data_IF_148376010941
#
_entry.id   IF_148376010941
#
_cell.length_a   1.000
_cell.length_b   1.000
_cell.length_c   1.000
_cell.angle_alpha   90.00
_cell.angle_beta   90.00
_cell.angle_gamma   90.00
#
_symmetry.space_group_name_H-M   'P 1'
#
loop_
_entity.id
_entity.type
_entity.pdbx_description
1 polymer ?
#
# COMPACT_ATOMS: atom_id res chain seq x y z
N UNK A 1 -32.47 29.83 0.98
CA UNK A 1 -31.79 28.55 1.65
C UNK A 1 -30.44 28.45 0.84
N UNK A 2 -29.58 28.16 1.83
CA UNK A 2 -28.25 27.57 1.16
C UNK A 2 -28.75 26.61 0.13
N UNK A 3 -28.87 25.89 -1.27
CA UNK A 3 -28.82 25.17 -2.01
C UNK A 3 -27.77 23.97 -1.93
N UNK A 4 -27.76 23.15 -0.83
CA UNK A 4 -27.41 22.46 -0.22
C UNK A 4 -26.63 21.03 -1.46
N UNK A 5 -28.10 21.00 -2.26
CA UNK A 5 -28.20 19.71 -3.51
C UNK A 5 -26.85 20.46 -4.70
N UNK A 6 -27.08 21.60 -5.35
CA UNK A 6 -26.46 22.16 -6.10
C UNK A 6 -24.49 21.65 -5.34
N UNK A 7 -24.56 22.33 -4.05
CA UNK A 7 -23.33 21.70 -3.27
C UNK A 7 -22.84 20.31 -3.81
N UNK A 8 -23.44 19.70 -3.03
CA UNK A 8 -23.34 18.52 -3.65
C UNK A 8 -23.13 17.63 -4.71
N UNK A 9 -23.70 18.30 -5.54
CA UNK A 9 -23.46 18.04 -7.42
C UNK A 9 -22.32 18.73 -8.21
N UNK A 10 -21.96 19.79 -7.04
CA UNK A 10 -20.40 20.29 -7.34
C UNK A 10 -19.13 20.22 -6.59
N UNK A 11 -19.14 19.80 -6.00
CA UNK A 11 -18.48 18.74 -4.64
C UNK A 11 -18.62 17.45 -4.76
N UNK A 12 -19.04 16.64 -5.56
CA UNK A 12 -19.10 14.86 -5.45
C UNK A 12 -19.10 14.43 -6.35
N UNK A 13 -18.71 13.72 -7.21
CA UNK A 13 -19.00 12.35 -7.92
C UNK A 13 -19.78 11.52 -8.23
N UNK A 14 -20.59 11.19 -8.84
CA UNK A 14 -21.16 9.82 -9.25
C UNK A 14 -20.20 8.54 -8.81
N UNK A 15 -20.31 7.57 -7.91
CA UNK A 15 -20.14 6.90 -7.43
C UNK A 15 -19.04 6.81 -5.77
N UNK A 16 -18.82 8.32 -5.75
CA UNK A 16 -18.31 9.07 -4.32
C UNK A 16 -18.93 8.34 -3.06
N UNK A 17 -17.73 7.98 -2.45
CA UNK A 17 -18.30 7.53 -0.72
C UNK A 17 -18.18 8.75 -0.07
N UNK A 18 -19.26 8.79 0.78
CA UNK A 18 -19.18 9.99 1.10
C UNK A 18 -19.72 9.45 2.99
N UNK A 19 -18.90 10.27 4.15
CA UNK A 19 -19.24 9.78 5.23
C UNK A 19 -20.07 10.83 6.13
N UNK A 20 -21.31 10.82 6.83
CA UNK A 20 -22.11 11.77 7.44
C UNK A 20 -21.11 12.92 8.14
N UNK A 21 -20.01 12.22 8.60
CA UNK A 21 -19.01 12.91 8.58
C UNK A 21 -18.50 14.78 8.33
N UNK A 22 -18.48 13.90 7.08
CA UNK A 22 -18.04 14.78 6.23
C UNK A 22 -19.09 15.80 5.77
N UNK A 23 -19.96 15.19 5.20
CA UNK A 23 -21.53 15.61 4.95
C UNK A 23 -21.99 17.21 5.73
N UNK A 24 -21.48 16.59 6.87
CA UNK A 24 -21.91 17.55 8.32
C UNK A 24 -21.17 18.51 8.15
N UNK A 25 -19.82 18.59 8.34
CA UNK A 25 -19.16 19.43 7.98
C UNK A 25 -19.09 20.67 7.32
N UNK A 26 -19.68 19.98 5.74
CA UNK A 26 -20.38 20.58 4.08
C UNK A 26 -21.76 21.08 4.59
N UNK A 27 -22.44 21.21 6.21
CA UNK A 27 -23.70 21.85 5.89
C UNK A 27 -24.78 20.92 5.51
N UNK A 28 -24.60 19.52 5.59
CA UNK A 28 -25.49 18.25 5.10
C UNK A 28 -25.46 17.55 6.41
N UNK A 29 -26.60 17.89 7.23
CA UNK A 29 -26.87 17.18 8.46
C UNK A 29 -27.58 16.06 7.97
N UNK A 30 -27.55 15.35 8.99
CA UNK A 30 -28.36 13.78 9.06
C UNK A 30 -30.21 13.87 8.01
N UNK A 31 -30.79 14.72 8.72
CA UNK A 31 -32.06 14.89 7.75
C UNK A 31 -32.33 15.21 6.88
N UNK A 32 -31.13 15.79 6.28
CA UNK A 32 -31.04 16.51 4.82
C UNK A 32 -30.52 15.26 3.75
N UNK A 33 -29.54 14.47 4.70
CA UNK A 33 -28.90 13.40 4.48
C UNK A 33 -29.54 11.73 3.78
N UNK A 34 -30.71 11.92 4.95
CA UNK A 34 -32.16 11.00 4.51
C UNK A 34 -33.00 11.82 3.71
N UNK A 35 -32.95 12.90 3.36
CA UNK A 35 -34.03 13.45 2.36
C UNK A 35 -33.11 13.05 0.85
N UNK A 36 -31.99 13.14 0.99
CA UNK A 36 -31.23 12.92 -0.29
C UNK A 36 -31.87 11.37 -0.57
N UNK A 37 -31.05 10.27 0.29
CA UNK A 37 -31.56 8.93 0.05
C UNK A 37 -33.15 8.56 -0.37
N UNK A 38 -33.96 9.57 0.01
CA UNK A 38 -35.34 9.54 -0.40
C UNK A 38 -35.86 9.41 -1.57
N UNK A 39 -35.24 10.75 -2.07
CA UNK A 39 -35.31 11.62 -3.14
C UNK A 39 -33.98 11.01 -4.25
N UNK A 40 -33.35 9.56 -3.75
CA UNK A 40 -32.61 9.06 -5.08
C UNK A 40 -31.18 9.93 -5.08
N UNK A 41 -30.61 11.03 -4.84
CA UNK A 41 -29.55 11.84 -4.69
C UNK A 41 -28.55 10.93 -4.02
N UNK A 42 -29.26 9.87 -3.27
CA UNK A 42 -27.75 9.18 -2.13
C UNK A 42 -28.20 7.89 -1.96
N UNK A 43 -27.43 7.05 -2.14
CA UNK A 43 -28.00 5.59 -1.51
C UNK A 43 -27.17 5.40 -0.23
N UNK A 44 -27.59 4.83 0.55
CA UNK A 44 -26.99 4.08 1.64
C UNK A 44 -26.19 2.62 1.48
N UNK A 45 -25.06 3.09 1.83
CA UNK A 45 -23.91 1.91 2.18
C UNK A 45 -23.97 1.14 3.24
N UNK A 46 -23.36 1.95 4.10
CA UNK A 46 -23.92 1.74 5.77
C UNK A 46 -24.20 2.76 6.89
N UNK A 47 -24.04 2.49 8.12
CA UNK A 47 -24.64 3.36 9.04
C UNK A 47 -23.46 4.83 8.79
N UNK A 48 -24.36 5.55 8.35
CA UNK A 48 -23.64 6.98 8.27
C UNK A 48 -22.68 6.73 7.39
N UNK A 49 -22.78 6.11 5.88
CA UNK A 49 -22.10 6.60 4.76
C UNK A 49 -23.15 6.34 3.94
N UNK A 50 -22.70 7.17 2.65
CA UNK A 50 -23.63 7.15 1.54
C UNK A 50 -22.48 7.18 0.45
N UNK A 51 -23.29 7.06 -0.88
CA UNK A 51 -22.73 6.77 -2.65
C UNK A 51 -23.57 7.97 -3.01
N UNK A 52 -22.81 8.96 -3.52
CA UNK A 52 -23.17 9.62 -4.65
C UNK A 52 -24.21 8.75 -6.00
N UNK A 53 -25.44 8.80 -6.23
CA UNK A 53 -26.12 8.03 -7.13
C UNK A 53 -25.44 8.26 -8.80
N UNK A 54 -25.59 7.52 -10.09
CA UNK A 54 -25.01 8.05 -11.38
C UNK A 54 -24.14 6.46 -11.34
N UNK A 55 -23.60 5.86 -10.46
CA UNK A 55 -22.14 5.06 -10.70
C UNK A 55 -21.88 3.92 -9.13
N UNK A 56 -21.93 2.84 -9.57
CA UNK A 56 -21.62 1.86 -8.51
C UNK A 56 -20.73 2.10 -7.75
N UNK A 57 -20.01 1.91 -6.51
CA UNK A 57 -18.81 2.33 -6.22
C UNK A 57 -18.00 1.04 -5.91
N UNK A 58 -16.69 1.59 -5.93
CA UNK A 58 -15.74 0.19 -6.23
C UNK A 58 -14.22 0.73 -5.07
N UNK A 59 -13.71 0.18 -5.00
CA UNK A 59 -12.64 -0.26 -4.11
C UNK A 59 -11.81 1.62 -4.04
N UNK A 60 -11.71 2.14 -5.60
CA UNK A 60 -10.93 3.61 -5.67
C UNK A 60 -12.12 4.44 -4.70
N UNK A 61 -13.55 4.15 -4.98
CA UNK A 61 -14.34 5.22 -4.58
C UNK A 61 -13.98 4.97 -2.96
N UNK A 62 -13.77 3.92 -2.38
CA UNK A 62 -13.64 3.41 -0.89
C UNK A 62 -12.33 4.46 -0.52
N UNK A 63 -11.31 3.86 -0.98
CA UNK A 63 -9.89 4.73 -1.16
C UNK A 63 -9.98 5.78 -0.61
N UNK A 64 -10.70 6.33 -1.52
CA UNK A 64 -10.53 8.12 -2.02
C UNK A 64 -11.47 8.57 -0.74
N UNK A 65 -12.21 7.91 -0.29
CA UNK A 65 -12.84 8.23 0.74
C UNK A 65 -12.52 8.25 1.91
N UNK A 66 -11.86 7.40 2.31
CA UNK A 66 -10.55 7.51 3.33
C UNK A 66 -9.39 8.50 3.46
N UNK A 67 -8.83 8.73 2.46
CA UNK A 67 -8.39 9.82 2.10
C UNK A 67 -8.69 11.22 1.81
N UNK A 68 -9.86 11.27 1.88
CA UNK A 68 -10.30 12.43 1.79
C UNK A 68 -11.33 13.27 2.81
N UNK A 69 -11.90 12.30 3.66
CA UNK A 69 -12.77 11.83 4.86
C UNK A 69 -12.35 11.74 6.01
N UNK A 70 -11.40 10.57 6.38
CA UNK A 70 -11.55 9.76 7.58
C UNK A 70 -10.70 10.33 8.03
N UNK A 71 -9.65 11.59 8.28
CA UNK A 71 -8.65 11.90 8.12
C UNK A 71 -7.38 11.32 9.58
N UNK A 72 -7.36 9.83 9.15
CA UNK A 72 -6.21 8.89 8.90
C UNK A 72 -5.47 9.17 8.12
N UNK A 73 -3.99 9.19 7.75
CA UNK A 73 -3.32 8.80 6.96
C UNK A 73 -3.95 7.47 6.62
N UNK A 74 -4.32 6.90 5.30
CA UNK A 74 -4.00 5.78 4.41
C UNK A 74 -3.79 5.88 3.09
N UNK A 75 -2.41 5.42 2.67
CA UNK A 75 -1.87 5.65 1.11
C UNK A 75 -2.04 3.73 0.52
N UNK A 76 -2.18 3.85 -0.87
CA UNK A 76 -1.87 3.16 -1.62
C UNK A 76 -0.33 2.21 -2.07
N UNK A 77 -0.07 1.46 -1.64
CA UNK A 77 1.09 0.66 -0.95
C UNK A 77 1.30 -0.36 -1.93
N UNK A 78 2.98 -1.00 -1.76
CA UNK A 78 3.58 -1.76 -2.01
C UNK A 78 3.27 -1.82 -3.49
N UNK A 79 2.66 -3.44 -3.94
CA UNK A 79 2.40 -3.79 -5.28
C UNK A 79 1.33 -3.12 -6.14
N UNK A 80 0.27 -2.36 -5.61
CA UNK A 80 -0.92 -1.92 -5.88
C UNK A 80 -0.03 -0.75 -6.45
N UNK A 81 0.40 0.28 -5.53
CA UNK A 81 1.16 1.89 -6.54
C UNK A 81 2.13 1.59 -7.15
N UNK A 82 2.96 0.32 -6.69
CA UNK A 82 4.07 0.50 -8.47
C UNK A 82 3.00 -0.10 -9.82
N UNK A 83 2.18 -0.90 -9.87
CA UNK A 83 1.28 -1.42 -10.35
C UNK A 83 0.55 -0.15 -11.58
N UNK A 84 0.25 0.82 -10.34
CA UNK A 84 -0.73 2.14 -10.99
C UNK A 84 0.04 3.43 -11.49
N UNK A 85 1.31 3.33 -10.95
CA UNK A 85 2.06 4.19 -11.82
C UNK A 85 2.93 3.81 -12.86
N UNK A 86 2.51 1.98 -13.48
CA UNK A 86 2.89 1.43 -14.68
C UNK A 86 3.98 0.47 -14.66
N UNK A 87 5.12 0.87 -12.89
CA UNK A 87 6.20 -0.09 -12.90
C UNK A 87 5.54 -1.37 -12.65
N UNK A 88 5.04 -2.17 -12.61
CA UNK A 88 4.53 -3.42 -12.70
C UNK A 88 3.24 -3.86 -13.88
N UNK A 89 3.83 -4.61 -14.73
CA UNK A 89 2.94 -5.01 -15.64
C UNK A 89 1.67 -6.64 -14.57
N UNK A 90 1.10 -6.11 -13.84
CA UNK A 90 0.32 -7.04 -13.34
C UNK A 90 -1.47 -7.58 -13.85
N UNK A 91 -1.04 -9.22 -14.32
CA UNK A 91 -2.34 -9.67 -14.61
C UNK A 91 -2.63 -10.42 -13.46
N UNK A 92 -3.21 -10.69 -11.73
CA UNK A 92 -2.94 -11.50 -11.10
C UNK A 92 -4.34 -12.15 -11.85
N UNK A 93 -4.12 -13.72 -11.90
CA UNK A 93 -5.33 -14.55 -12.13
C UNK A 93 -6.02 -14.55 -11.07
N UNK A 94 -7.37 -13.83 -11.12
CA UNK A 94 -8.14 -13.43 -9.26
C UNK A 94 -8.61 -12.57 -9.14
N UNK A 95 -8.79 -12.39 -7.96
CA UNK A 95 -9.83 -10.87 -7.51
C UNK A 95 -8.45 -9.80 -6.94
N UNK A 96 -8.22 -8.93 -7.40
CA UNK A 96 -7.66 -7.96 -7.07
C UNK A 96 -6.78 -7.40 -5.87
N UNK A 97 -5.45 -7.95 -5.18
CA UNK A 97 -5.16 -7.58 -4.16
C UNK A 97 -4.61 -5.83 -4.28
N UNK A 98 -5.74 -5.32 -3.29
CA UNK A 98 -5.03 -3.76 -3.41
C UNK A 98 -4.38 -3.56 -2.11
N UNK A 99 -3.01 -3.17 -1.87
CA UNK A 99 -2.68 -3.22 -0.69
C UNK A 99 -2.39 -1.43 -0.73
N UNK A 100 -3.11 -1.72 0.84
CA UNK A 100 -2.78 -0.22 1.82
C UNK A 100 -2.09 0.01 3.03
N UNK A 101 -1.19 0.67 3.37
CA UNK A 101 -0.24 1.32 4.00
C UNK A 101 -1.14 2.14 4.75
N UNK A 102 -1.47 2.23 6.11
CA UNK A 102 -1.89 2.66 8.06
C UNK A 102 -1.06 2.75 8.90
N UNK A 103 -1.10 3.56 9.57
CA UNK A 103 -0.32 3.77 10.79
C UNK A 103 -0.35 2.84 11.94
N UNK A 104 0.40 2.91 12.59
CA UNK A 104 0.48 1.62 13.47
C UNK A 104 -0.93 1.37 14.46
N UNK A 105 -1.32 0.39 14.67
CA UNK A 105 -2.75 0.36 15.61
C UNK A 105 -4.40 1.04 14.57
N UNK A 106 -4.02 1.60 13.68
CA UNK A 106 -5.36 1.92 12.96
C UNK A 106 -5.74 0.73 12.33
N UNK A 107 -7.12 0.72 12.54
CA UNK A 107 -7.85 -0.47 11.72
C UNK A 107 -8.69 0.21 10.45
N UNK A 108 -9.08 -0.56 9.42
CA UNK A 108 -10.05 0.09 8.70
C UNK A 108 -11.28 0.32 9.61
N UNK A 109 -12.28 1.10 8.62
CA UNK A 109 -13.63 1.02 9.38
C UNK A 109 -14.25 0.61 9.00
N UNK A 110 -15.41 -0.23 9.57
CA UNK A 110 -16.40 -1.46 9.57
C UNK A 110 -17.19 -1.43 8.50
N UNK A 111 -17.73 -0.58 7.59
CA UNK A 111 -18.12 -0.03 6.60
C UNK A 111 -17.41 -0.32 5.40
N UNK A 112 -16.48 -0.16 5.03
CA UNK A 112 -15.13 -0.61 4.40
C UNK A 112 -15.50 -2.08 3.97
N UNK A 113 -15.61 -2.81 5.19
CA UNK A 113 -15.63 -4.42 4.10
C UNK A 113 -17.09 -4.49 3.64
N UNK A 114 -17.81 -3.52 3.03
CA UNK A 114 -18.86 -3.39 1.81
C UNK A 114 -18.00 -3.19 0.39
N UNK A 115 -16.62 -3.19 0.75
CA UNK A 115 -16.00 -2.93 -0.76
C UNK A 115 -15.57 -4.18 -0.95
N UNK A 116 -15.39 -5.29 0.18
CA UNK A 116 -14.32 -6.88 -0.14
C UNK A 116 -15.37 -7.44 -1.38
N UNK A 117 -16.18 -6.93 -1.27
CA UNK A 117 -16.79 -7.35 -2.79
C UNK A 117 -16.20 -6.56 -4.04
N UNK A 118 -15.34 -5.86 -4.08
CA UNK A 118 -14.68 -5.68 -5.53
C UNK A 118 -13.28 -5.83 -5.47
N UNK A 119 -12.69 -6.27 -4.17
CA UNK A 119 -11.28 -6.17 -3.87
C UNK A 119 -10.91 -6.96 -2.26
N UNK A 120 -9.54 -7.85 -2.87
CA UNK A 120 -9.10 -8.12 -1.20
C UNK A 120 -7.88 -7.09 -0.78
N UNK A 121 -8.49 -6.57 0.40
CA UNK A 121 -7.63 -5.87 0.59
C UNK A 121 -6.21 -6.28 1.88
N UNK A 122 -4.87 -5.57 1.31
CA UNK A 122 -3.87 -5.98 1.99
C UNK A 122 -3.74 -4.85 2.65
N UNK A 123 -3.75 -4.96 4.52
CA UNK A 123 -3.08 -3.97 5.32
C UNK A 123 -1.77 -3.85 6.18
N UNK A 124 -1.12 -3.06 5.59
CA UNK A 124 0.32 -2.98 5.92
C UNK A 124 0.13 -1.70 7.12
N UNK A 125 1.20 -2.11 8.24
CA UNK A 125 1.64 -1.17 9.40
C UNK A 125 3.23 -0.97 9.10
N UNK A 126 3.20 0.37 9.00
CA UNK A 126 4.40 0.96 8.19
C UNK A 126 5.04 1.57 9.82
N UNK A 127 4.78 1.30 11.00
CA UNK A 127 5.17 1.53 12.32
C UNK A 127 7.02 1.12 12.62
N UNK A 128 7.46 0.43 11.89
CA UNK A 128 8.84 0.78 12.17
C UNK A 128 9.76 2.20 10.74
N UNK A 129 8.79 2.72 10.34
CA UNK A 129 9.57 3.82 9.42
C UNK A 129 9.49 5.17 10.27
N UNK A 130 10.40 5.65 10.73
CA UNK A 130 10.71 6.96 11.40
C UNK A 130 10.49 7.83 10.96
N UNK A 131 10.70 7.86 9.40
CA UNK A 131 10.66 9.25 8.22
C UNK A 131 9.23 9.70 8.18
N UNK A 132 9.31 10.78 7.17
CA UNK A 132 8.07 11.84 7.10
C UNK A 132 7.73 11.14 5.72
N UNK A 133 5.97 10.54 6.04
CA UNK A 133 6.06 9.38 4.93
C UNK A 133 5.37 10.23 3.85
N UNK A 134 4.41 11.40 4.19
CA UNK A 134 4.34 12.82 3.12
C UNK A 134 5.86 12.34 1.84
N UNK A 135 6.65 12.45 2.41
CA UNK A 135 7.45 12.97 1.51
C UNK A 135 8.00 11.90 0.47
N UNK A 136 7.09 10.84 0.68
CA UNK A 136 7.58 9.67 0.00
C UNK A 136 6.61 8.96 -1.10
N UNK A 137 5.15 10.30 -0.79
CA UNK A 137 4.05 9.68 -1.62
C UNK A 137 4.02 10.48 -3.20
N UNK A 138 3.21 9.93 -4.03
CA UNK A 138 2.75 10.30 -5.27
C UNK A 138 1.41 10.56 -5.69
N UNK A 139 1.05 11.05 -6.53
CA UNK A 139 -0.57 11.24 -6.68
C UNK A 139 -0.61 9.70 -7.99
N UNK A 140 -1.91 9.19 -7.81
CA UNK A 140 -2.35 7.77 -8.69
C UNK A 140 -3.39 8.17 -9.51
N UNK A 141 -3.53 8.15 -10.65
CA UNK A 141 -4.49 8.93 -11.19
C UNK A 141 -5.30 7.76 -11.82
N UNK A 142 -6.53 7.36 -11.69
CA UNK A 142 -7.46 6.54 -11.61
C UNK A 142 -8.64 6.47 -12.37
N UNK A 143 -9.08 6.74 -13.52
CA UNK A 143 -10.28 7.33 -14.28
C UNK A 143 -10.69 8.72 -13.60
N UNK A 144 -11.37 9.02 -13.46
CA UNK A 144 -12.11 10.42 -12.57
C UNK A 144 -11.30 10.46 -11.06
N UNK A 145 -10.37 9.72 -10.85
CA UNK A 145 -10.24 9.79 -9.58
C UNK A 145 -8.34 10.09 -9.20
N UNK A 146 -7.79 10.71 -7.91
CA UNK A 146 -6.83 10.68 -8.02
C UNK A 146 -6.42 10.27 -6.30
N UNK A 147 -5.57 9.42 -6.42
CA UNK A 147 -5.64 8.60 -4.95
C UNK A 147 -3.74 8.81 -4.50
N UNK A 148 -3.72 8.92 -3.32
CA UNK A 148 -2.56 8.94 -2.78
C UNK A 148 -1.69 7.96 -2.61
N UNK A 149 -0.40 7.44 -3.27
CA UNK A 149 0.12 6.20 -3.17
C UNK A 149 1.52 6.36 -3.14
N UNK A 150 2.33 5.15 -2.67
CA UNK A 150 3.66 5.10 -2.34
C UNK A 150 4.11 5.83 -3.51
N UNK A 151 5.48 6.20 -3.23
CA UNK A 151 6.58 6.32 -4.30
C UNK A 151 7.24 4.83 -4.51
N UNK A 152 7.75 4.65 -5.54
CA UNK A 152 8.46 3.39 -6.04
C UNK A 152 9.24 3.28 -5.21
N UNK A 153 10.48 3.96 -4.20
CA UNK A 153 11.49 3.47 -3.55
C UNK A 153 10.45 2.72 -2.13
N UNK A 154 9.62 3.62 -1.55
CA UNK A 154 8.78 3.02 -0.04
C UNK A 154 7.50 2.03 -1.12
N UNK A 155 7.59 1.74 -1.76
CA UNK A 155 6.50 0.66 -2.41
C UNK A 155 7.63 -0.69 -3.06
N UNK A 156 8.59 -0.30 -2.60
CA UNK A 156 9.47 -1.81 -2.96
C UNK A 156 10.19 -2.27 -1.15
N UNK A 157 10.20 -0.99 -0.38
CA UNK A 157 10.17 -1.06 0.88
C UNK A 157 9.31 -2.33 1.41
N UNK A 158 7.48 -1.90 1.10
CA UNK A 158 6.25 -2.72 1.50
C UNK A 158 6.42 -4.11 1.02
N UNK A 159 6.66 -4.07 0.04
CA UNK A 159 6.83 -5.52 -0.60
C UNK A 159 7.90 -6.26 0.08
N UNK A 160 9.11 -5.60 0.26
CA UNK A 160 10.05 -6.52 1.38
C UNK A 160 9.56 -6.72 2.90
N UNK A 161 8.85 -5.68 3.22
CA UNK A 161 8.13 -6.10 4.33
C UNK A 161 7.16 -7.49 4.07
N UNK A 162 6.16 -7.18 3.40
CA UNK A 162 5.31 -8.16 3.31
C UNK A 162 5.40 -9.97 3.00
N UNK A 163 6.94 -9.79 2.63
CA UNK A 163 7.38 -11.10 2.26
C UNK A 163 7.84 -11.89 3.61
N UNK A 164 6.93 -13.50 3.92
CA UNK A 164 6.47 -13.67 3.09
C UNK A 164 4.81 -13.63 3.10
N UNK A 165 4.85 -13.11 4.14
CA UNK A 165 3.24 -13.28 4.79
C UNK A 165 1.85 -12.47 3.64
N UNK A 166 2.16 -11.75 2.97
CA UNK A 166 1.31 -11.00 2.22
C UNK A 166 1.63 -11.26 0.50
N UNK A 167 3.09 -11.43 0.18
CA UNK A 167 3.71 -11.91 -0.77
C UNK A 167 4.78 -13.15 -0.93
N UNK A 168 5.01 -13.90 -2.15
CA UNK A 168 6.24 -14.96 -1.92
C UNK A 168 7.43 -14.16 -1.85
N UNK A 169 8.21 -15.28 -1.55
CA UNK A 169 10.33 -14.32 -1.77
C UNK A 169 9.85 -14.45 -2.99
N UNK A 170 9.56 -15.50 -4.06
CA UNK A 170 9.72 -15.35 -5.42
C UNK A 170 9.21 -14.22 -6.23
N UNK A 171 7.80 -14.12 -5.33
CA UNK A 171 7.02 -12.98 -6.48
C UNK A 171 7.43 -11.55 -6.06
N UNK A 172 8.16 -11.20 -4.90
CA UNK A 172 9.17 -10.35 -4.30
C UNK A 172 10.29 -10.12 -5.65
N UNK A 173 10.86 -11.04 -5.57
CA UNK A 173 12.33 -10.90 -6.43
C UNK A 173 11.61 -10.66 -8.37
N UNK A 174 10.50 -11.03 -8.88
CA UNK A 174 9.92 -11.45 -10.07
C UNK A 174 9.55 -9.86 -9.97
N UNK A 175 8.96 -8.86 -8.97
CA UNK A 175 8.68 -7.33 -9.18
C UNK A 175 10.17 -6.79 -8.77
N UNK A 176 10.86 -6.89 -8.40
CA UNK A 176 12.17 -6.51 -8.02
C UNK A 176 13.52 -6.33 -8.97
N UNK A 177 12.99 -7.34 -10.16
CA UNK A 177 13.80 -7.47 -11.30
C UNK A 177 13.22 -6.62 -12.21
N UNK A 178 12.07 -5.60 -12.08
CA UNK A 178 11.59 -4.48 -12.69
C UNK A 178 12.22 -3.24 -12.01
N UNK A 179 12.61 -2.83 -11.04
CA UNK A 179 12.91 -1.74 -9.84
C UNK A 179 14.11 -1.21 -10.49
N UNK A 180 14.91 -1.28 -11.61
CA UNK A 180 16.75 -0.70 -11.33
C UNK A 180 16.24 0.59 -11.74
N UNK A 181 15.32 1.70 -11.73
CA UNK A 181 15.16 3.27 -11.91
C UNK A 181 15.25 3.38 -10.74
N UNK A 182 15.25 2.74 -9.21
CA UNK A 182 15.16 3.66 -7.90
C UNK A 182 16.46 4.64 -7.58
N UNK A 183 15.61 5.66 -6.91
CA UNK A 183 16.48 6.53 -6.03
C UNK A 183 17.38 5.75 -5.32
N UNK A 184 18.65 6.16 -5.37
CA UNK A 184 19.60 5.32 -4.31
C UNK A 184 19.40 6.67 -2.78
N UNK A 185 19.26 7.94 -2.88
CA UNK A 185 18.84 8.82 -1.79
C UNK A 185 17.58 8.28 -1.56
N UNK A 186 16.62 8.17 -1.95
CA UNK A 186 14.95 7.93 -1.46
C UNK A 186 15.35 6.27 -0.17
N UNK A 187 15.92 5.53 -1.02
CA UNK A 187 16.20 4.46 -0.56
C UNK A 187 17.13 4.42 0.81
N UNK A 188 18.24 5.11 0.65
CA UNK A 188 19.26 5.28 1.75
C UNK A 188 18.24 5.70 2.83
N UNK A 189 17.43 6.76 2.59
CA UNK A 189 16.73 7.56 3.48
C UNK A 189 15.62 6.89 4.32
N UNK A 190 14.84 6.11 3.42
CA UNK A 190 13.88 4.34 4.04
C UNK A 190 14.56 3.23 5.05
N UNK A 191 15.49 3.05 4.28
CA UNK A 191 16.12 2.38 4.80
C UNK A 191 17.37 2.05 6.55
N UNK A 192 17.53 3.67 6.52
CA UNK A 192 18.16 4.44 8.02
C UNK A 192 16.90 4.56 8.85
N UNK A 193 15.71 4.85 8.19
CA UNK A 193 14.63 5.43 9.20
C UNK A 193 13.87 4.48 9.54
N UNK A 194 14.98 2.83 8.80
CA UNK A 194 13.40 1.41 9.51
C UNK A 194 14.36 0.66 10.37
N UNK A 195 13.23 0.62 11.77
CA UNK A 195 13.75 0.13 12.47
C UNK A 195 13.19 -1.37 12.36
N UNK A 196 12.94 -2.06 10.68
CA UNK A 196 12.62 -3.50 10.65
C UNK A 196 13.53 -4.13 9.99
N UNK A 197 14.42 -4.97 11.11
CA UNK A 197 15.77 -5.55 10.22
C UNK A 197 15.51 -6.40 9.48
N UNK A 198 14.44 -7.31 9.34
CA UNK A 198 13.84 -8.04 8.67
C UNK A 198 13.76 -7.63 7.23
N UNK A 199 12.61 -6.58 7.06
CA UNK A 199 12.59 -5.41 5.80
C UNK A 199 14.08 -5.36 5.07
N UNK A 200 14.83 -4.58 5.87
CA UNK A 200 16.29 -4.21 5.79
C UNK A 200 16.68 -5.13 5.03
N UNK A 201 17.20 -6.07 5.71
CA UNK A 201 17.65 -7.25 4.87
C UNK A 201 17.31 -8.03 3.75
N UNK A 202 15.96 -8.37 3.80
CA UNK A 202 14.92 -9.10 2.55
C UNK A 202 15.29 -7.68 1.23
N UNK A 203 15.27 -6.66 1.46
CA UNK A 203 15.43 -5.67 0.96
C UNK A 203 16.73 -5.00 -0.02
N UNK A 204 17.93 -5.25 0.67
CA UNK A 204 19.48 -5.19 0.26
C UNK A 204 19.68 -6.69 -0.35
N UNK A 205 18.88 -7.75 0.43
CA UNK A 205 19.31 -9.10 -0.75
C UNK A 205 18.47 -9.24 -1.74
N UNK A 206 17.22 -8.28 -2.24
CA UNK A 206 16.34 -8.73 -3.59
C UNK A 206 17.02 -7.63 -4.21
N UNK A 207 17.74 -6.06 -3.83
CA UNK A 207 18.62 -5.15 -4.56
C UNK A 207 20.07 -5.50 -5.42
N UNK A 208 20.49 -6.33 -4.35
CA UNK A 208 21.84 -7.00 -4.68
C UNK A 208 21.95 -8.17 -5.62
N UNK A 209 20.75 -9.38 -5.50
CA UNK A 209 20.47 -10.70 -6.39
C UNK A 209 20.09 -10.09 -7.93
N UNK A 210 19.95 -8.58 -7.49
CA UNK A 210 19.35 -7.93 -8.80
C UNK A 210 19.90 -7.58 -9.66
N UNK A 211 21.44 -7.39 -9.00
CA UNK A 211 22.30 -6.66 -9.72
C UNK A 211 22.25 -5.20 -10.19
N UNK A 212 21.49 -4.35 -9.18
CA UNK A 212 20.58 -3.15 -9.59
C UNK A 212 21.73 -2.13 -9.44
N UNK A 213 22.21 -1.03 -10.30
CA UNK A 213 22.90 -0.06 -10.19
C UNK A 213 22.96 0.82 -9.44
N UNK A 214 21.76 1.24 -8.70
CA UNK A 214 21.60 1.87 -7.54
C UNK A 214 21.80 1.33 -6.25
N UNK A 215 22.39 0.18 -5.87
CA UNK A 215 22.81 -1.02 -4.94
C UNK A 215 23.93 -0.31 -4.42
N UNK A 216 24.90 -0.36 -5.17
CA UNK A 216 26.27 0.30 -5.02
C UNK A 216 26.74 1.61 -4.64
N UNK A 217 25.59 2.25 -4.54
CA UNK A 217 25.49 3.67 -3.86
C UNK A 217 25.00 3.81 -2.53
N UNK A 218 24.38 2.42 -1.99
CA UNK A 218 23.70 2.54 -0.72
C UNK A 218 24.90 2.03 0.38
N UNK A 219 25.15 3.39 1.49
CA UNK A 219 25.56 3.11 2.39
C UNK A 219 25.13 1.94 3.48
N UNK A 220 25.28 1.09 4.07
CA UNK A 220 25.29 0.05 4.92
C UNK A 220 25.26 -0.11 6.05
N UNK A 221 26.46 1.41 6.75
CA UNK A 221 26.86 1.31 8.02
C UNK A 221 25.32 1.98 8.46
N UNK A 222 24.98 2.62 8.23
CA UNK A 222 23.99 3.32 9.07
C UNK A 222 22.17 2.80 8.95
N UNK A 223 22.31 0.98 7.87
CA UNK A 223 21.03 0.18 8.11
C UNK A 223 21.23 -0.55 9.43
N UNK A 224 20.17 -0.65 10.31
CA UNK A 224 19.72 -1.45 10.89
C UNK A 224 19.57 -3.10 10.69
N UNK A 225 20.41 -3.53 9.91
CA UNK A 225 20.82 -5.27 9.68
C UNK A 225 20.64 -6.17 10.60
N UNK A 226 20.63 -5.67 12.58
CA UNK A 226 20.74 -6.49 13.34
C UNK A 226 21.50 -7.94 13.24
N UNK A 227 21.72 -8.29 14.14
CA UNK A 227 22.90 -9.82 14.44
C UNK A 227 22.01 -11.05 14.25
N UNK A 228 22.18 -12.52 13.83
CA UNK A 228 21.70 -13.53 13.98
C UNK A 228 20.79 -13.84 12.76
N UNK A 229 20.89 -15.05 12.67
CA UNK A 229 19.83 -15.40 11.59
C UNK A 229 18.61 -15.49 11.46
N UNK A 230 17.58 -15.01 10.78
CA UNK A 230 16.36 -14.89 10.33
C UNK A 230 15.54 -16.04 9.48
N UNK A 231 14.87 -16.92 10.35
CA UNK A 231 14.26 -17.72 9.05
C UNK A 231 13.35 -16.82 8.49
N UNK A 232 13.09 -16.19 6.95
CA UNK A 232 12.14 -15.67 6.31
C UNK A 232 11.50 -16.63 5.42
N UNK A 233 11.82 -17.51 4.97
CA UNK A 233 11.27 -18.96 4.49
C UNK A 233 11.45 -20.46 5.03
N UNK A 234 10.81 -20.82 5.22
CA UNK A 234 11.00 -21.93 6.33
C UNK A 234 11.36 -23.56 5.47
N UNK A 235 12.41 -23.83 5.59
CA UNK A 235 13.31 -25.11 4.71
C UNK A 235 14.02 -24.46 3.48
N UNK A 236 14.34 -22.83 3.84
CA UNK A 236 14.92 -22.32 2.87
C UNK A 236 16.96 -22.40 2.84
N UNK A 237 17.59 -21.52 1.64
CA UNK A 237 18.55 -22.11 1.65
C UNK A 237 18.82 -20.43 3.06
N UNK A 238 19.75 -20.27 3.81
CA UNK A 238 20.44 -19.38 4.29
C UNK A 238 21.61 -18.48 3.77
N UNK A 239 21.16 -17.69 3.52
CA UNK A 239 21.82 -16.65 2.50
C UNK A 239 22.97 -15.72 3.62
N UNK A 240 24.21 -16.01 3.78
CA UNK A 240 25.05 -15.44 5.07
C UNK A 240 25.61 -14.32 4.92
N UNK A 241 25.33 -13.46 4.01
CA UNK A 241 26.00 -11.81 3.75
C UNK A 241 24.70 -10.90 4.54
N UNK A 242 23.32 -12.05 5.13
CA UNK A 242 22.38 -10.70 5.31
C UNK A 242 21.49 -12.10 6.18
N UNK A 243 22.13 -13.09 6.66
CA UNK A 243 21.51 -14.35 7.38
C UNK A 243 20.24 -14.70 7.39
N UNK A 244 19.73 -14.47 6.22
CA UNK A 244 18.26 -14.45 5.96
C UNK A 244 18.23 -16.36 5.18
N UNK A 245 17.18 -16.70 5.63
CA UNK A 245 16.48 -17.96 4.99
C UNK A 245 16.46 -17.54 3.65
N UNK A 246 16.82 -17.95 2.62
CA UNK A 246 16.09 -17.09 1.02
C UNK A 246 15.19 -18.69 0.72
N UNK A 247 14.51 -19.10 -0.63
CA UNK A 247 13.47 -20.17 -1.36
C UNK A 247 15.54 -20.82 -1.93
N UNK A 248 15.01 -22.52 -1.83
CA UNK A 248 16.54 -22.85 -1.77
C UNK A 248 16.79 -22.86 -3.73
N UNK A 249 16.03 -22.82 -4.20
CA UNK A 249 16.24 -22.25 -5.99
C UNK A 249 17.03 -20.67 -5.95
N UNK A 250 16.87 -19.99 -4.98
CA UNK A 250 17.73 -18.89 -5.10
C UNK A 250 19.12 -19.36 -4.90
N UNK A 251 19.72 -20.70 -3.97
CA UNK A 251 21.36 -20.84 -4.03
C UNK A 251 22.00 -20.53 -4.80
N UNK A 252 22.88 -20.28 -4.97
CA UNK A 252 24.19 -19.99 -5.56
C UNK A 252 24.83 -21.60 -6.26
N UNK A 253 25.23 -21.67 -7.73
CA UNK A 253 25.53 -23.24 -7.66
C UNK A 253 26.85 -23.13 -7.50
N UNK A 254 27.18 -24.57 -6.87
CA UNK A 254 28.45 -24.76 -6.35
C UNK A 254 28.73 -24.74 -5.12
N UNK A 255 27.69 -24.08 -4.04
CA UNK A 255 27.55 -24.00 -2.79
C UNK A 255 27.27 -25.40 -2.03
N UNK A 256 27.95 -26.38 -1.01
CA UNK A 256 27.68 -27.25 -0.36
C UNK A 256 26.48 -26.98 0.63
N UNK A 257 25.28 -27.80 0.93
CA UNK A 257 24.80 -27.55 1.93
C UNK A 257 25.21 -27.45 3.67
N UNK A 258 25.76 -26.10 4.11
CA UNK A 258 26.67 -25.93 5.08
C UNK A 258 25.29 -27.03 6.35
N UNK A 259 25.67 -27.97 7.00
CA UNK A 259 25.15 -28.49 7.63
C UNK A 259 24.72 -27.76 9.23
N UNK A 260 23.45 -27.96 9.40
CA UNK A 260 22.29 -27.68 10.19
C UNK A 260 23.02 -26.70 11.47
#
# INVERSE_FOLDING_TARGET
MPNYINWLMQNTLPGQVLLQSWLTRSGIDRKLSYLYVQNGWLRRIAHGVYCRTGREPDWVDAVYCLQTQWERPVRVAGLTSLALQGHAHYTEPGRQQIWLALPAYVKLPGWFAAFEQSAMFVTLYTSGLTVDIPSFTTQLNIGDRQLTGSVPELAAYEIAYGVPSFISFEHADALFQGMNLLSPRKLQTLLCASHSVKTNRVLLYLARRNAHPYFRHLDQSGIETGTGKRQIVPGGWLEPDYQITVPRTFKPEGVEDGSA
#
